data_IF_227973346909
#
_entry.id   IF_227973346909
#
_cell.length_a   1.000
_cell.length_b   1.000
_cell.length_c   1.000
_cell.angle_alpha   90.00
_cell.angle_beta   90.00
_cell.angle_gamma   90.00
#
_symmetry.space_group_name_H-M   'P 1'
#
loop_
_entity.id
_entity.type
_entity.pdbx_description
1 polymer ?
#
# COMPACT_ATOMS: atom_id res chain seq x y z
N UNK A 1 101.53 125.98 17.77
CA UNK A 1 101.86 124.32 18.04
C UNK A 1 100.44 123.80 17.77
N UNK A 2 98.95 124.98 18.24
CA UNK A 2 97.53 124.92 17.97
C UNK A 2 97.23 124.29 16.65
N UNK A 3 98.20 125.56 15.38
CA UNK A 3 97.51 125.79 13.78
C UNK A 3 98.12 124.22 13.48
N UNK A 4 98.94 123.46 13.72
CA UNK A 4 100.09 122.39 12.87
C UNK A 4 98.53 121.39 13.48
N UNK A 5 98.47 120.73 14.59
CA UNK A 5 97.23 119.76 15.25
C UNK A 5 95.71 119.84 14.23
N UNK A 6 95.12 120.93 13.77
CA UNK A 6 94.15 121.26 12.90
C UNK A 6 94.58 120.58 11.74
N UNK A 7 95.71 121.01 10.96
CA UNK A 7 95.57 120.52 9.86
C UNK A 7 95.90 119.04 9.63
N UNK A 8 96.27 118.46 10.85
CA UNK A 8 96.89 116.74 10.78
C UNK A 8 95.11 116.41 11.00
N UNK A 9 94.40 116.78 11.89
CA UNK A 9 92.93 116.08 11.69
C UNK A 9 92.14 116.49 10.69
N UNK A 10 92.70 117.35 10.12
CA UNK A 10 91.95 117.42 8.53
C UNK A 10 92.13 116.81 7.84
N UNK A 11 93.38 116.24 7.58
CA UNK A 11 94.40 115.18 6.85
C UNK A 11 93.81 113.90 7.26
N UNK A 12 93.76 114.05 8.42
CA UNK A 12 93.28 112.38 8.59
C UNK A 12 91.77 112.01 8.88
N UNK A 13 90.85 113.08 8.38
CA UNK A 13 89.76 112.98 8.30
C UNK A 13 89.50 113.06 7.08
N UNK A 14 90.14 113.97 5.64
CA UNK A 14 90.21 113.65 4.38
C UNK A 14 90.47 112.06 4.46
N UNK A 15 91.61 111.22 4.77
CA UNK A 15 92.31 110.32 4.62
C UNK A 15 91.49 109.13 4.75
N UNK A 16 90.24 109.22 5.90
CA UNK A 16 89.47 108.06 6.69
C UNK A 16 88.07 108.64 5.23
N UNK A 17 87.92 109.62 4.25
CA UNK A 17 86.80 109.81 4.03
C UNK A 17 86.85 109.18 2.20
N UNK A 18 88.27 109.46 2.06
CA UNK A 18 89.13 108.90 1.03
C UNK A 18 89.03 107.21 0.81
N UNK A 19 89.18 106.38 2.28
CA UNK A 19 89.33 105.10 2.75
C UNK A 19 87.67 104.67 2.45
N UNK A 20 86.52 105.34 3.12
CA UNK A 20 85.56 104.85 2.87
C UNK A 20 84.82 105.03 1.73
N UNK A 21 85.49 106.29 0.54
CA UNK A 21 84.84 106.24 -0.42
C UNK A 21 85.62 105.09 -1.35
N UNK A 22 87.04 104.84 -1.37
CA UNK A 22 87.32 103.75 -1.94
C UNK A 22 86.86 101.92 -1.41
N UNK A 23 86.69 101.64 -0.24
CA UNK A 23 85.95 100.85 0.33
C UNK A 23 84.07 100.58 -0.19
N UNK A 24 83.27 101.75 -0.52
CA UNK A 24 82.38 101.98 -1.04
C UNK A 24 81.91 101.18 -2.48
N UNK A 25 83.79 102.31 -3.08
CA UNK A 25 83.65 101.60 -4.31
C UNK A 25 84.08 100.06 -4.60
N UNK A 26 84.26 99.13 -4.33
CA UNK A 26 84.78 98.48 -4.36
C UNK A 26 83.69 97.08 -3.81
N UNK A 27 82.60 97.78 -3.12
CA UNK A 27 81.66 97.53 -2.68
C UNK A 27 80.42 97.61 -4.13
N UNK A 28 80.56 98.46 -4.31
CA UNK A 28 79.88 98.70 -5.69
C UNK A 28 80.04 98.17 -6.86
N UNK A 29 81.43 97.84 -6.95
CA UNK A 29 81.89 96.93 -7.88
C UNK A 29 81.45 95.54 -7.90
N UNK A 30 81.52 94.96 -6.46
CA UNK A 30 80.92 93.45 -6.52
C UNK A 30 79.43 93.61 -6.86
N UNK A 31 78.51 94.57 -6.52
CA UNK A 31 77.48 94.62 -6.66
C UNK A 31 76.99 94.62 -8.12
N UNK A 32 78.38 95.26 -8.90
CA UNK A 32 78.17 95.76 -10.33
C UNK A 32 78.19 94.00 -11.00
N UNK A 33 79.35 93.60 -10.95
CA UNK A 33 79.55 92.07 -10.71
C UNK A 33 78.64 90.63 -10.71
N UNK A 34 77.97 90.76 -9.65
CA UNK A 34 77.00 89.91 -9.10
C UNK A 34 75.93 90.19 -9.63
N UNK A 35 75.11 91.72 -10.53
CA UNK A 35 73.85 91.99 -10.62
C UNK A 35 73.34 91.46 -11.81
N UNK A 36 74.47 91.04 -13.13
CA UNK A 36 74.15 90.24 -14.15
C UNK A 36 73.94 88.60 -13.77
N UNK A 37 74.60 88.11 -12.55
CA UNK A 37 74.52 86.75 -12.41
C UNK A 37 72.78 86.48 -11.33
N UNK A 38 72.42 87.24 -10.73
CA UNK A 38 71.00 87.84 -9.94
C UNK A 38 70.10 87.74 -11.25
N UNK A 39 70.64 88.89 -12.20
CA UNK A 39 69.37 88.80 -12.82
C UNK A 39 69.16 87.58 -13.91
N UNK A 40 70.53 87.01 -14.41
CA UNK A 40 70.27 85.45 -15.06
C UNK A 40 69.19 84.46 -14.54
N UNK A 41 69.40 84.34 -13.24
CA UNK A 41 69.01 83.73 -12.36
C UNK A 41 67.38 83.79 -12.56
N UNK A 42 67.36 85.34 -12.07
CA UNK A 42 65.90 85.69 -12.20
C UNK A 42 65.15 85.35 -14.09
N UNK A 43 65.64 85.71 -14.69
CA UNK A 43 65.21 85.13 -15.91
C UNK A 43 65.08 83.98 -16.29
N UNK A 44 66.19 82.90 -15.59
CA UNK A 44 65.92 81.76 -15.62
C UNK A 44 64.64 81.06 -14.82
N UNK A 45 64.58 81.61 -13.43
CA UNK A 45 63.22 81.09 -12.90
C UNK A 45 62.05 81.73 -13.62
N UNK A 46 62.32 82.81 -13.86
CA UNK A 46 60.84 83.60 -14.54
C UNK A 46 60.37 82.59 -15.79
N UNK A 47 61.72 82.42 -17.05
CA UNK A 47 61.29 81.31 -17.55
C UNK A 47 60.52 80.13 -17.51
N UNK A 48 61.03 79.61 -16.14
CA UNK A 48 60.07 78.30 -15.49
C UNK A 48 59.06 78.48 -15.25
N UNK A 49 58.90 79.55 -15.12
CA UNK A 49 57.15 79.70 -13.88
C UNK A 49 56.08 79.71 -15.30
N UNK A 50 56.10 80.00 -16.65
CA UNK A 50 55.03 79.60 -17.53
C UNK A 50 54.91 78.22 -17.83
N UNK A 51 55.81 77.72 -18.35
CA UNK A 51 55.91 75.99 -18.25
C UNK A 51 54.80 75.27 -17.04
N UNK A 52 54.81 75.75 -16.21
CA UNK A 52 55.06 75.04 -14.66
C UNK A 52 53.33 75.86 -14.89
N UNK A 53 52.84 76.79 -15.15
CA UNK A 53 51.24 77.12 -15.08
C UNK A 53 50.87 76.46 -16.24
N UNK A 54 51.36 76.11 -17.09
CA UNK A 54 50.64 75.47 -18.49
C UNK A 54 50.63 73.65 -18.06
N UNK A 55 51.41 73.17 -17.40
CA UNK A 55 51.26 71.98 -17.15
C UNK A 55 50.00 72.10 -15.74
N UNK A 56 50.02 72.55 -14.97
CA UNK A 56 49.20 73.19 -13.99
C UNK A 56 47.58 73.43 -14.88
N UNK A 57 47.64 74.02 -15.84
CA UNK A 57 46.46 74.29 -16.83
C UNK A 57 46.11 72.84 -16.94
N UNK A 58 47.18 72.08 -17.92
CA UNK A 58 46.85 70.76 -18.44
C UNK A 58 46.04 69.78 -17.24
N UNK A 59 47.02 69.87 -15.63
CA UNK A 59 46.67 68.94 -14.97
C UNK A 59 45.17 69.40 -14.21
N UNK A 60 45.07 70.45 -14.37
CA UNK A 60 43.40 70.60 -13.95
C UNK A 60 42.53 70.73 -14.79
N UNK A 61 42.90 70.63 -16.29
CA UNK A 61 41.98 70.07 -16.97
C UNK A 61 41.35 68.47 -16.91
N UNK A 62 42.62 67.77 -16.66
CA UNK A 62 42.16 66.37 -16.31
C UNK A 62 41.87 65.94 -15.22
N UNK A 63 41.96 66.64 -14.17
CA UNK A 63 41.23 66.65 -12.93
C UNK A 63 39.92 65.90 -13.32
N UNK A 64 38.79 67.14 -13.53
CA UNK A 64 37.24 66.35 -13.93
C UNK A 64 36.71 65.49 -14.15
N UNK A 65 37.45 65.04 -15.41
CA UNK A 65 37.30 64.09 -16.66
C UNK A 65 37.64 61.97 -15.51
N UNK A 66 38.71 62.44 -14.67
CA UNK A 66 38.76 61.86 -13.51
C UNK A 66 38.10 61.39 -12.70
N UNK A 67 37.41 62.77 -12.04
CA UNK A 67 35.95 62.91 -10.50
C UNK A 67 34.94 62.13 -11.28
N UNK A 68 35.17 61.99 -12.45
CA UNK A 68 34.09 62.05 -13.56
C UNK A 68 33.48 60.20 -13.35
N UNK A 69 34.53 59.68 -13.98
CA UNK A 69 35.18 58.64 -14.17
C UNK A 69 35.04 57.64 -12.82
N UNK A 70 35.59 58.28 -11.79
CA UNK A 70 35.82 57.24 -10.03
C UNK A 70 34.57 57.67 -9.89
N UNK A 71 33.38 58.61 -10.36
CA UNK A 71 31.96 58.52 -9.54
C UNK A 71 31.34 57.87 -10.18
N UNK A 72 31.58 57.71 -11.75
CA UNK A 72 30.42 55.94 -12.51
C UNK A 72 31.07 54.94 -12.02
N UNK A 73 32.31 54.67 -11.26
CA UNK A 73 32.87 53.46 -11.10
C UNK A 73 32.42 53.62 -9.65
N UNK A 74 32.32 54.60 -8.81
CA UNK A 74 31.69 54.59 -7.28
C UNK A 74 29.91 54.17 -7.57
N UNK A 75 29.41 54.65 -8.65
CA UNK A 75 28.08 54.16 -8.79
C UNK A 75 27.54 53.08 -9.24
N UNK A 76 28.38 52.34 -9.95
CA UNK A 76 27.91 50.73 -10.22
C UNK A 76 28.70 50.07 -8.98
N UNK A 77 29.45 50.30 -8.55
CA UNK A 77 29.95 49.25 -7.09
C UNK A 77 28.40 48.99 -6.50
N UNK A 78 27.05 50.18 -5.29
CA UNK A 78 26.36 49.54 -4.93
C UNK A 78 25.26 48.50 -6.04
N UNK A 79 25.28 48.60 -6.87
CA UNK A 79 24.05 47.30 -7.67
C UNK A 79 24.43 46.23 -6.86
N UNK A 80 26.05 46.24 -7.70
CA UNK A 80 26.91 45.03 -7.93
C UNK A 80 27.17 44.75 -6.60
N UNK A 81 26.53 45.33 -5.48
CA UNK A 81 26.82 44.28 -4.06
C UNK A 81 25.95 43.92 -3.82
N UNK A 82 24.89 45.05 -4.54
CA UNK A 82 23.10 44.13 -4.52
C UNK A 82 22.93 42.77 -4.69
N UNK A 83 23.48 42.50 -6.46
CA UNK A 83 23.68 41.44 -6.79
C UNK A 83 23.98 40.01 -6.33
N UNK A 84 25.76 40.98 -5.76
CA UNK A 84 26.08 39.44 -4.98
C UNK A 84 25.59 39.46 -3.39
N UNK A 85 25.08 40.23 -2.53
CA UNK A 85 23.98 39.77 -2.11
C UNK A 85 22.31 38.67 -2.24
N UNK A 86 21.85 39.43 -3.25
CA UNK A 86 20.92 38.56 -3.92
C UNK A 86 21.37 37.31 -4.45
N UNK A 87 22.09 37.40 -5.06
CA UNK A 87 23.03 35.34 -4.85
C UNK A 87 23.46 35.14 -3.82
N UNK A 88 23.86 35.20 -3.18
CA UNK A 88 24.03 35.22 -1.78
C UNK A 88 23.03 34.39 -0.51
N UNK A 89 22.13 34.91 -0.99
CA UNK A 89 20.85 34.64 -0.37
C UNK A 89 20.33 33.60 -1.23
N UNK A 90 20.24 33.39 -2.38
CA UNK A 90 19.55 32.60 -3.32
C UNK A 90 20.62 30.99 -3.70
N UNK A 91 21.82 31.01 -3.20
CA UNK A 91 22.59 30.16 -3.95
C UNK A 91 22.42 28.76 -2.61
N UNK A 92 22.21 29.34 -1.29
CA UNK A 92 22.08 28.43 -0.25
C UNK A 92 21.06 27.41 -0.33
N UNK A 93 19.59 28.46 -0.75
CA UNK A 93 18.52 27.46 -0.90
C UNK A 93 18.47 25.84 -2.38
N UNK A 94 19.24 26.66 -3.38
CA UNK A 94 19.44 25.58 -4.39
C UNK A 94 20.41 24.59 -3.81
N UNK A 95 21.30 24.84 -2.96
CA UNK A 95 22.82 23.91 -2.75
C UNK A 95 21.65 22.72 -2.17
N UNK A 96 20.76 23.46 -1.10
CA UNK A 96 20.43 22.55 -0.48
C UNK A 96 19.15 21.66 -0.79
N UNK A 97 18.14 21.91 -2.21
CA UNK A 97 17.53 21.30 -2.84
C UNK A 97 18.66 20.44 -3.75
N UNK A 98 19.45 20.78 -4.25
CA UNK A 98 20.42 19.77 -4.97
C UNK A 98 20.80 18.61 -4.08
N UNK A 99 20.95 19.03 -2.82
CA UNK A 99 21.31 18.02 -1.51
C UNK A 99 20.62 16.93 -1.57
N UNK A 100 18.98 17.31 -1.24
CA UNK A 100 18.26 16.45 -1.19
C UNK A 100 17.40 15.95 -2.39
N UNK A 101 17.43 16.26 -3.30
CA UNK A 101 17.03 16.17 -4.86
C UNK A 101 18.36 14.23 -4.90
N UNK A 102 19.21 15.11 -4.56
CA UNK A 102 21.06 13.78 -4.45
C UNK A 102 20.51 12.89 -3.59
N UNK A 103 19.81 12.99 -2.40
CA UNK A 103 19.57 11.95 -1.05
C UNK A 103 17.99 11.07 -1.38
N UNK A 104 17.66 11.57 -2.92
CA UNK A 104 16.15 11.10 -3.64
C UNK A 104 16.49 10.21 -4.32
N UNK A 105 17.66 10.26 -5.13
CA UNK A 105 17.98 9.68 -6.91
C UNK A 105 18.26 8.25 -6.37
N UNK A 106 19.22 7.91 -5.07
CA UNK A 106 19.73 6.59 -4.96
C UNK A 106 18.59 5.63 -4.54
N UNK A 107 17.44 6.07 -3.59
CA UNK A 107 16.80 4.66 -3.44
C UNK A 107 15.72 4.87 -4.24
N UNK A 108 15.08 5.85 -5.75
CA UNK A 108 14.45 5.71 -6.63
C UNK A 108 15.33 4.50 -7.78
N UNK A 109 16.36 4.57 -7.97
CA UNK A 109 17.03 3.81 -8.57
C UNK A 109 17.50 2.55 -7.82
N UNK A 110 17.41 2.11 -6.92
CA UNK A 110 17.29 1.14 -5.88
C UNK A 110 15.89 0.45 -6.17
N UNK A 111 14.92 0.99 -5.85
CA UNK A 111 13.79 0.45 -6.39
C UNK A 111 13.25 -0.22 -7.85
N UNK A 112 13.68 1.10 -8.94
CA UNK A 112 13.83 0.85 -10.26
C UNK A 112 14.32 -0.52 -10.88
N UNK A 113 15.62 -1.03 -10.48
CA UNK A 113 16.75 -1.90 -10.24
C UNK A 113 15.63 -3.25 -9.56
N UNK A 114 15.37 -3.22 -8.08
CA UNK A 114 14.65 -3.97 -8.13
C UNK A 114 13.26 -4.67 -8.50
N UNK A 115 12.39 -3.56 -9.93
CA UNK A 115 11.43 -3.74 -9.79
C UNK A 115 11.84 -4.65 -11.44
N UNK A 116 12.95 -4.20 -12.47
CA UNK A 116 13.32 -4.69 -13.72
C UNK A 116 14.31 -5.93 -13.12
N UNK A 117 14.51 -6.30 -11.84
CA UNK A 117 14.98 -7.52 -11.19
C UNK A 117 14.06 -8.26 -11.33
N UNK A 118 12.98 -8.14 -10.80
CA UNK A 118 11.49 -9.33 -11.35
C UNK A 118 10.87 -9.36 -12.09
N UNK A 119 10.95 -8.59 -13.18
CA UNK A 119 10.38 -9.03 -14.57
C UNK A 119 10.94 -10.42 -14.86
N UNK A 120 11.92 -10.95 -15.04
CA UNK A 120 12.15 -12.08 -15.26
C UNK A 120 11.61 -13.64 -15.08
N UNK A 121 11.34 -13.29 -13.51
CA UNK A 121 10.00 -13.89 -13.05
C UNK A 121 8.64 -14.31 -13.16
N UNK A 122 8.26 -12.96 -13.17
CA UNK A 122 7.36 -12.48 -13.73
C UNK A 122 6.69 -12.83 -15.73
N UNK A 123 8.03 -12.65 -16.20
CA UNK A 123 7.42 -13.57 -17.48
C UNK A 123 7.63 -14.92 -17.92
N UNK A 124 8.50 -15.43 -16.78
CA UNK A 124 8.29 -17.09 -16.47
C UNK A 124 7.20 -17.69 -16.04
N UNK A 125 6.76 -16.66 -15.27
CA UNK A 125 4.99 -16.99 -14.60
C UNK A 125 3.96 -17.04 -15.28
N UNK A 126 4.20 -15.93 -16.72
CA UNK A 126 3.07 -15.73 -17.49
C UNK A 126 3.57 -16.96 -18.36
N UNK A 127 4.55 -17.49 -18.69
CA UNK A 127 4.66 -18.63 -19.75
C UNK A 127 4.55 -19.64 -19.09
N UNK A 128 4.44 -20.13 -17.94
CA UNK A 128 3.97 -20.94 -17.30
C UNK A 128 2.35 -20.82 -17.67
N UNK A 129 1.68 -19.80 -17.48
CA UNK A 129 0.49 -20.02 -17.27
C UNK A 129 -0.13 -20.00 -18.83
N UNK A 130 0.82 -19.50 -19.86
CA UNK A 130 -0.20 -19.43 -21.02
C UNK A 130 0.01 -20.92 -21.47
N UNK A 131 0.89 -22.07 -21.04
CA UNK A 131 1.21 -23.76 -21.07
C UNK A 131 -0.11 -23.79 -20.51
N UNK A 132 -0.28 -23.70 -19.66
CA UNK A 132 -1.21 -24.23 -18.50
C UNK A 132 -2.88 -24.16 -19.14
N UNK A 133 -3.00 -22.50 -19.66
CA UNK A 133 -4.28 -22.27 -20.48
C UNK A 133 -3.87 -23.17 -21.95
N UNK A 134 -3.10 -23.11 -22.40
CA UNK A 134 -2.86 -24.09 -23.44
C UNK A 134 -3.27 -25.82 -23.39
N UNK A 135 -3.16 -26.16 -22.58
CA UNK A 135 -3.41 -27.76 -21.89
C UNK A 135 -5.12 -27.70 -21.33
N UNK A 136 -5.15 -27.03 -20.98
CA UNK A 136 -6.53 -26.90 -20.40
C UNK A 136 -7.47 -26.22 -21.83
N UNK A 137 -7.35 -25.48 -22.58
CA UNK A 137 -8.08 -25.51 -23.82
C UNK A 137 -8.01 -26.75 -24.15
N UNK A 138 -7.38 -28.24 -24.72
CA UNK A 138 -6.84 -29.09 -25.16
C UNK A 138 -7.99 -30.29 -24.55
N UNK A 139 -7.65 -29.97 -23.24
CA UNK A 139 -8.82 -30.37 -22.25
C UNK A 139 -10.29 -30.48 -22.33
N UNK A 140 -10.61 -29.40 -22.56
CA UNK A 140 -12.00 -28.76 -22.77
C UNK A 140 -12.58 -29.10 -24.18
N UNK A 141 -11.52 -29.65 -25.06
CA UNK A 141 -11.94 -29.36 -26.39
C UNK A 141 -12.06 -30.93 -26.85
N UNK A 142 -11.05 -31.47 -26.03
CA UNK A 142 -11.78 -33.32 -25.72
C UNK A 142 -12.63 -33.59 -25.24
N UNK A 143 -13.04 -32.97 -23.84
CA UNK A 143 -14.51 -33.15 -23.00
C UNK A 143 -15.95 -32.86 -24.09
N UNK A 144 -15.43 -31.64 -24.98
CA UNK A 144 -16.08 -30.80 -25.49
C UNK A 144 -16.94 -32.34 -26.66
N UNK A 145 -15.85 -32.81 -27.19
CA UNK A 145 -16.19 -33.86 -28.23
C UNK A 145 -16.58 -34.94 -28.00
N UNK A 146 -16.57 -35.36 -26.70
CA UNK A 146 -17.63 -36.52 -25.63
C UNK A 146 -19.19 -36.19 -25.55
N UNK A 147 -19.17 -34.81 -25.80
CA UNK A 147 -20.50 -34.51 -25.60
C UNK A 147 -21.83 -34.43 -26.69
N UNK A 148 -21.25 -35.01 -27.51
CA UNK A 148 -22.39 -35.49 -28.37
C UNK A 148 -22.54 -37.00 -28.30
N UNK A 149 -21.28 -37.49 -28.27
CA UNK A 149 -22.00 -39.08 -27.66
C UNK A 149 -22.41 -40.10 -26.61
N UNK A 150 -22.13 -38.88 -25.24
CA UNK A 150 -22.96 -39.07 -24.34
C UNK A 150 -24.42 -38.70 -24.50
N UNK A 151 -24.57 -37.41 -25.21
CA UNK A 151 -26.15 -36.86 -25.56
C UNK A 151 -26.65 -37.97 -25.83
N UNK A 152 -26.17 -39.02 -27.35
CA UNK A 152 -26.77 -40.31 -27.72
C UNK A 152 -26.92 -41.13 -27.21
N UNK A 153 -25.99 -41.34 -26.41
CA UNK A 153 -26.43 -42.35 -24.75
C UNK A 153 -27.52 -42.02 -24.19
N UNK A 154 -27.51 -40.96 -23.57
CA UNK A 154 -28.45 -40.61 -22.89
C UNK A 154 -30.09 -40.63 -23.60
N UNK A 155 -30.17 -40.56 -24.91
CA UNK A 155 -31.27 -40.47 -25.64
C UNK A 155 -31.68 -41.89 -25.94
N UNK A 156 -30.66 -42.62 -25.88
CA UNK A 156 -31.03 -44.19 -26.69
C UNK A 156 -31.55 -44.79 -24.81
N UNK A 157 -30.73 -44.18 -23.63
CA UNK A 157 -31.53 -45.05 -22.50
C UNK A 157 -32.73 -44.36 -22.27
N UNK A 158 -33.13 -43.24 -22.54
CA UNK A 158 -34.22 -42.62 -22.66
C UNK A 158 -35.31 -43.51 -22.82
N UNK A 159 -34.85 -43.68 -24.35
CA UNK A 159 -35.94 -44.46 -24.88
C UNK A 159 -36.03 -45.90 -24.42
N UNK A 160 -35.22 -46.90 -24.18
CA UNK A 160 -35.09 -48.09 -22.79
C UNK A 160 -35.79 -47.76 -22.05
N UNK A 161 -35.96 -46.50 -20.94
CA UNK A 161 -36.92 -46.05 -20.10
C UNK A 161 -38.13 -45.77 -20.47
N UNK A 162 -38.15 -44.97 -21.69
CA UNK A 162 -39.96 -45.21 -22.03
C UNK A 162 -40.51 -46.78 -22.72
N UNK A 163 -39.71 -47.45 -22.91
CA UNK A 163 -40.28 -48.96 -23.55
C UNK A 163 -40.23 -50.03 -22.00
N UNK A 164 -38.98 -49.58 -21.00
CA UNK A 164 -39.62 -50.69 -20.00
C UNK A 164 -40.76 -50.10 -19.01
N UNK A 165 -41.19 -48.50 -19.13
CA UNK A 165 -42.34 -47.91 -18.35
C UNK A 165 -43.38 -47.96 -19.13
N UNK A 166 -43.52 -48.39 -20.31
CA UNK A 166 -45.10 -49.52 -21.13
C UNK A 166 -44.88 -50.97 -20.94
N UNK A 167 -44.10 -51.53 -20.75
CA UNK A 167 -43.87 -53.02 -20.18
C UNK A 167 -44.25 -53.61 -18.83
N UNK A 168 -43.86 -52.87 -17.94
CA UNK A 168 -44.34 -52.80 -16.47
C UNK A 168 -45.77 -52.42 -16.02
N UNK A 169 -46.63 -52.26 -16.57
CA UNK A 169 -47.98 -52.19 -16.26
C UNK A 169 -48.79 -53.84 -16.82
N UNK A 170 -48.08 -53.75 -18.04
CA UNK A 170 -48.39 -55.60 -18.90
C UNK A 170 -48.07 -56.58 -17.45
N UNK A 171 -46.52 -56.17 -17.21
CA UNK A 171 -46.17 -57.03 -16.35
C UNK A 171 -46.68 -57.21 -14.89
N UNK A 172 -47.26 -55.77 -14.31
CA UNK A 172 -47.76 -55.81 -12.95
C UNK A 172 -49.26 -56.99 -13.62
N UNK A 173 -49.99 -56.36 -14.81
CA UNK A 173 -51.19 -56.91 -14.59
C UNK A 173 -51.17 -58.89 -14.72
N UNK A 174 -49.80 -58.87 -15.33
CA UNK A 174 -49.40 -60.55 -14.83
C UNK A 174 -49.35 -61.16 -13.73
N UNK A 175 -48.21 -60.24 -12.77
CA UNK A 175 -48.68 -60.36 -11.55
C UNK A 175 -49.74 -60.80 -10.31
N UNK A 176 -50.53 -59.53 -11.14
CA UNK A 176 -51.83 -59.55 -10.34
C UNK A 176 -52.88 -60.48 -10.49
N UNK A 177 -52.75 -61.23 -11.69
CA UNK A 177 -53.23 -62.27 -12.59
C UNK A 177 -52.83 -63.59 -11.91
N UNK A 178 -51.28 -63.87 -11.63
CA UNK A 178 -50.45 -64.34 -10.74
C UNK A 178 -50.62 -64.69 -9.45
N UNK A 179 -50.83 -63.36 -8.86
CA UNK A 179 -51.22 -63.30 -7.65
C UNK A 179 -52.66 -63.48 -7.16
N UNK A 180 -53.73 -63.53 -8.51
CA UNK A 180 -55.05 -63.64 -8.32
C UNK A 180 -55.27 -65.38 -7.76
N UNK A 181 -54.20 -65.96 -8.75
CA UNK A 181 -53.75 -67.57 -8.67
C UNK A 181 -53.33 -67.82 -7.37
N UNK A 182 -51.99 -67.44 -7.13
CA UNK A 182 -51.46 -67.56 -6.08
C UNK A 182 -52.72 -67.22 -4.26
N UNK A 183 -53.37 -66.32 -4.84
CA UNK A 183 -54.44 -65.81 -3.79
C UNK A 183 -55.13 -67.35 -3.69
N UNK A 184 -55.90 -67.97 -4.86
CA UNK A 184 -56.79 -69.35 -4.39
C UNK A 184 -55.45 -70.33 -3.85
N UNK A 185 -54.69 -70.54 -4.26
CA UNK A 185 -53.54 -71.17 -3.62
C UNK A 185 -52.82 -71.16 -2.42
N UNK A 186 -52.60 -69.76 -2.18
CA UNK A 186 -52.01 -69.28 -0.61
C UNK A 186 -52.97 -69.44 0.33
N UNK A 187 -54.40 -69.21 -0.02
CA UNK A 187 -55.17 -69.80 1.12
C UNK A 187 -54.94 -71.05 1.34
N UNK A 188 -54.28 -72.14 0.92
CA UNK A 188 -53.95 -73.41 1.61
C UNK A 188 -52.62 -73.81 1.79
N UNK A 189 -51.91 -72.43 1.78
CA UNK A 189 -50.39 -73.11 2.06
C UNK A 189 -50.03 -71.44 3.00
N UNK A 190 -50.96 -70.30 3.71
CA UNK A 190 -50.32 -69.77 4.65
C UNK A 190 -51.16 -69.83 5.67
N UNK A 191 -51.17 -70.71 6.66
CA UNK A 191 -50.81 -70.84 8.15
C UNK A 191 -49.51 -71.10 8.21
N UNK A 192 -48.97 -69.87 8.90
CA UNK A 192 -47.74 -70.24 9.80
C UNK A 192 -46.72 -69.17 9.34
N UNK A 193 -46.58 -68.21 9.80
CA UNK A 193 -45.49 -67.13 10.17
C UNK A 193 -44.73 -66.33 8.67
N UNK A 194 -44.36 -65.05 8.64
CA UNK A 194 -43.42 -64.64 8.53
C UNK A 194 -44.11 -62.99 9.70
N UNK A 195 -44.04 -62.81 10.64
CA UNK A 195 -44.23 -61.10 11.46
C UNK A 195 -42.89 -60.77 11.27
N UNK A 196 -42.19 -60.21 10.82
CA UNK A 196 -41.32 -59.04 11.31
C UNK A 196 -39.85 -58.82 10.09
N UNK A 197 -40.60 -57.79 9.42
CA UNK A 197 -39.25 -56.96 8.69
C UNK A 197 -39.63 -55.44 8.28
N UNK A 198 -40.04 -55.03 9.43
CA UNK A 198 -40.04 -53.22 8.58
C UNK A 198 -39.32 -52.45 10.01
N UNK A 199 -37.93 -52.71 10.07
CA UNK A 199 -37.19 -51.74 10.42
C UNK A 199 -36.52 -50.52 9.89
N UNK A 200 -36.75 -50.94 8.34
CA UNK A 200 -36.49 -49.63 7.74
C UNK A 200 -37.27 -48.41 7.61
N UNK A 201 -38.62 -48.55 8.37
CA UNK A 201 -39.37 -47.40 7.56
C UNK A 201 -39.23 -46.55 9.15
N UNK A 202 -38.96 -47.05 10.25
CA UNK A 202 -38.76 -46.40 11.48
C UNK A 202 -37.56 -45.64 11.56
N UNK A 203 -36.46 -45.91 11.28
CA UNK A 203 -35.27 -44.93 11.13
C UNK A 203 -34.93 -43.89 10.15
N UNK A 204 -35.81 -44.06 8.87
CA UNK A 204 -35.75 -42.68 7.90
C UNK A 204 -36.05 -41.69 8.33
N UNK A 205 -36.99 -41.52 8.92
CA UNK A 205 -37.65 -40.15 9.01
C UNK A 205 -36.91 -39.49 10.23
N UNK A 206 -36.22 -40.27 11.28
CA UNK A 206 -35.10 -39.97 12.09
C UNK A 206 -34.30 -39.17 11.49
N UNK A 207 -33.29 -39.97 10.69
CA UNK A 207 -32.20 -39.54 9.67
C UNK A 207 -32.35 -38.75 9.05
N UNK A 208 -33.83 -38.34 7.81
CA UNK A 208 -34.30 -36.47 7.93
C UNK A 208 -34.16 -35.62 8.33
N UNK A 209 -34.70 -35.72 9.66
CA UNK A 209 -35.31 -35.45 11.02
C UNK A 209 -33.30 -34.64 11.34
N UNK A 210 -32.31 -35.54 11.44
CA UNK A 210 -31.48 -34.91 11.91
C UNK A 210 -30.31 -34.30 10.67
N UNK A 211 -30.38 -34.82 9.45
CA UNK A 211 -30.22 -34.52 8.48
C UNK A 211 -30.18 -33.51 7.66
N UNK A 212 -31.50 -32.81 7.73
CA UNK A 212 -32.28 -31.79 7.64
C UNK A 212 -32.32 -30.12 8.75
N UNK A 213 -32.32 -30.71 9.77
CA UNK A 213 -31.91 -30.35 10.78
C UNK A 213 -30.73 -29.37 10.56
N UNK A 214 -29.70 -29.73 9.91
CA UNK A 214 -27.94 -29.79 10.35
C UNK A 214 -28.24 -28.58 8.76
N UNK A 215 -28.95 -28.49 7.74
CA UNK A 215 -28.98 -27.04 6.85
C UNK A 215 -30.01 -26.37 7.19
N UNK A 216 -30.73 -26.24 8.14
CA UNK A 216 -31.58 -25.39 8.48
C UNK A 216 -30.63 -24.34 9.71
N UNK A 217 -29.20 -24.08 9.03
CA UNK A 217 -28.40 -22.99 9.80
C UNK A 217 -28.20 -22.36 8.05
N UNK A 218 -27.70 -23.04 7.34
CA UNK A 218 -27.75 -22.00 6.27
C UNK A 218 -28.01 -20.79 5.71
N UNK A 219 -29.57 -20.66 5.82
CA UNK A 219 -30.52 -19.65 5.52
C UNK A 219 -29.36 -18.27 6.73
N UNK A 220 -28.84 -18.45 7.62
CA UNK A 220 -27.94 -17.84 8.87
C UNK A 220 -27.13 -17.43 8.44
N UNK A 221 -25.61 -17.86 7.77
CA UNK A 221 -24.77 -17.32 7.33
C UNK A 221 -24.12 -17.74 8.37
N UNK A 222 -23.78 -19.30 8.83
CA UNK A 222 -22.61 -20.12 9.61
C UNK A 222 -22.25 -20.80 8.76
N UNK A 223 -20.93 -21.44 8.78
CA UNK A 223 -20.54 -22.45 8.05
C UNK A 223 -20.98 -23.75 8.68
N UNK A 224 -21.98 -24.65 7.71
CA UNK A 224 -22.94 -25.82 8.11
C UNK A 224 -22.30 -27.00 8.63
N UNK A 225 -22.31 -27.55 9.80
CA UNK A 225 -21.44 -28.86 10.39
C UNK A 225 -22.75 -29.60 9.97
N UNK A 226 -22.33 -30.52 9.63
CA UNK A 226 -22.93 -31.61 9.13
C UNK A 226 -22.27 -33.29 9.90
N UNK A 227 -23.83 -33.96 10.36
CA UNK A 227 -23.08 -35.18 10.62
C UNK A 227 -23.60 -35.69 9.31
N UNK A 228 -22.67 -36.56 8.98
CA UNK A 228 -22.88 -37.64 7.53
C UNK A 228 -22.05 -38.71 7.85
N UNK A 229 -22.88 -40.00 7.03
CA UNK A 229 -22.10 -41.21 6.95
C UNK A 229 -22.25 -41.70 8.74
N UNK A 230 -21.48 -42.42 9.39
CA UNK A 230 -21.61 -43.14 10.42
C UNK A 230 -21.98 -42.13 11.52
N UNK A 231 -21.84 -40.87 12.07
CA UNK A 231 -22.36 -39.98 13.02
C UNK A 231 -23.50 -39.71 12.90
N UNK A 232 -24.13 -39.63 11.57
CA UNK A 232 -25.48 -39.54 11.53
C UNK A 232 -26.08 -40.75 11.37
N UNK A 233 -25.64 -42.02 11.29
CA UNK A 233 -26.02 -43.37 11.76
C UNK A 233 -26.18 -43.75 13.47
N UNK A 234 -25.32 -43.21 13.98
CA UNK A 234 -25.19 -43.29 15.28
C UNK A 234 -26.30 -42.25 15.94
N UNK A 235 -26.26 -41.11 15.86
CA UNK A 235 -27.03 -40.21 16.12
C UNK A 235 -28.29 -40.29 15.84
N UNK A 236 -29.31 -41.40 15.10
CA UNK A 236 -30.43 -41.79 14.43
C UNK A 236 -30.68 -42.88 15.33
N UNK A 237 -30.07 -43.68 15.70
CA UNK A 237 -30.24 -44.99 16.49
C UNK A 237 -30.59 -44.47 18.20
N UNK A 238 -29.53 -42.92 18.38
CA UNK A 238 -29.72 -42.85 19.58
C UNK A 238 -31.06 -41.99 20.16
N UNK A 239 -31.32 -41.36 18.74
CA UNK A 239 -32.93 -40.78 18.96
C UNK A 239 -33.82 -41.99 18.79
N UNK A 240 -34.08 -42.61 17.90
CA UNK A 240 -35.12 -43.63 18.10
C UNK A 240 -35.34 -44.36 19.43
N UNK A 241 -34.55 -44.75 19.61
CA UNK A 241 -34.04 -45.53 21.32
C UNK A 241 -34.49 -44.49 22.16
N UNK A 242 -34.31 -43.18 21.92
CA UNK A 242 -34.95 -42.16 23.01
C UNK A 242 -36.57 -42.23 22.97
N UNK A 243 -37.05 -42.43 22.11
CA UNK A 243 -38.85 -42.46 21.73
C UNK A 243 -39.30 -43.16 22.96
N UNK A 244 -39.18 -44.45 23.06
CA UNK A 244 -39.66 -45.41 24.29
C UNK A 244 -39.06 -44.78 25.83
N UNK A 245 -38.36 -44.11 25.83
CA UNK A 245 -37.71 -43.57 27.32
C UNK A 245 -38.96 -42.85 27.85
N UNK A 246 -38.47 -42.47 29.25
CA UNK A 246 -39.83 -41.22 30.14
C UNK A 246 -38.86 -39.87 29.40
N UNK A 247 -39.92 -38.65 29.71
CA UNK A 247 -39.86 -37.30 29.76
C UNK A 247 -38.46 -37.52 30.90
N UNK A 248 -37.69 -36.41 30.19
CA UNK A 248 -36.38 -36.40 31.23
C UNK A 248 -35.26 -37.35 30.93
N UNK A 249 -35.27 -38.39 29.77
CA UNK A 249 -34.49 -39.26 29.58
C UNK A 249 -33.85 -38.67 28.62
N UNK A 250 -32.25 -39.03 28.94
CA UNK A 250 -31.14 -38.55 27.76
C UNK A 250 -30.27 -39.57 27.58
N UNK A 251 -30.24 -39.30 26.09
CA UNK A 251 -29.51 -40.83 25.22
C UNK A 251 -27.93 -39.97 24.61
N UNK A 252 -26.84 -40.66 25.30
CA UNK A 252 -25.70 -39.86 24.40
C UNK A 252 -25.27 -40.85 23.66
N UNK A 253 -24.20 -39.91 22.26
CA UNK A 253 -23.64 -41.13 21.40
C UNK A 253 -22.28 -40.55 21.19
N UNK A 254 -21.41 -41.34 20.79
CA UNK A 254 -19.97 -40.23 20.16
C UNK A 254 -19.22 -41.20 19.02
N UNK A 255 -18.91 -40.87 18.52
CA UNK A 255 -18.55 -41.49 17.38
C UNK A 255 -16.73 -41.41 17.77
N UNK A 256 -15.99 -42.63 17.69
CA UNK A 256 -14.29 -42.57 17.57
C UNK A 256 -13.62 -42.31 16.56
N UNK A 257 -14.18 -42.27 15.59
CA UNK A 257 -13.55 -42.25 14.52
C UNK A 257 -13.66 -40.54 14.06
N UNK A 258 -14.75 -39.86 14.23
CA UNK A 258 -14.60 -38.45 13.39
C UNK A 258 -14.65 -37.56 15.00
N UNK A 259 -13.82 -38.42 16.12
CA UNK A 259 -14.17 -37.21 17.43
C UNK A 259 -15.39 -36.20 17.84
N UNK A 260 -16.39 -36.55 16.70
CA UNK A 260 -17.83 -36.21 17.46
C UNK A 260 -18.54 -36.95 18.48
N UNK A 261 -19.31 -36.26 19.15
CA UNK A 261 -19.84 -36.62 20.26
C UNK A 261 -21.33 -35.51 20.74
N UNK A 262 -22.17 -36.58 21.21
CA UNK A 262 -23.52 -35.61 21.14
C UNK A 262 -24.42 -36.69 22.32
N UNK A 263 -25.67 -35.81 22.57
CA UNK A 263 -26.81 -36.22 23.56
C UNK A 263 -27.84 -35.47 22.90
N UNK A 264 -29.10 -36.32 23.29
CA UNK A 264 -30.13 -36.49 22.79
C UNK A 264 -31.24 -36.24 24.20
N UNK A 265 -31.65 -35.23 24.21
CA UNK A 265 -32.78 -35.47 25.88
C UNK A 265 -34.41 -35.22 25.39
N UNK A 266 -35.12 -35.87 25.86
CA UNK A 266 -36.24 -36.08 26.09
C UNK A 266 -37.19 -34.76 27.11
N UNK A 267 -37.12 -33.44 26.29
CA UNK A 267 -38.00 -32.64 27.10
C UNK A 267 -39.40 -32.74 27.34
N UNK A 268 -40.38 -33.42 26.49
CA UNK A 268 -41.26 -33.23 26.50
C UNK A 268 -42.16 -34.68 25.67
N UNK A 269 -43.28 -34.53 26.04
CA UNK A 269 -44.16 -36.08 25.65
C UNK A 269 -45.78 -34.77 25.93
N UNK A 270 -46.25 -34.92 24.74
CA UNK A 270 -47.83 -34.12 25.21
C UNK A 270 -48.40 -35.01 23.87
N UNK A 271 -49.74 -34.97 23.29
CA UNK A 271 -50.70 -34.77 22.64
C UNK A 271 -51.46 -34.08 21.81
N UNK A 272 -51.03 -33.71 20.65
CA UNK A 272 -52.11 -32.70 19.97
C UNK A 272 -52.46 -33.38 18.62
N UNK A 273 -53.73 -33.40 18.36
CA UNK A 273 -54.91 -33.27 17.26
C UNK A 273 -54.87 -34.88 16.70
N UNK A 274 -54.80 -35.50 17.79
CA UNK A 274 -54.64 -37.12 18.32
C UNK A 274 -53.52 -37.99 17.66
N UNK A 275 -52.62 -36.93 17.47
CA UNK A 275 -51.11 -37.41 17.35
C UNK A 275 -50.28 -37.53 18.71
N UNK A 276 -48.92 -38.41 18.47
CA UNK A 276 -48.33 -38.55 19.90
C UNK A 276 -47.32 -37.82 19.82
N UNK A 277 -46.92 -36.66 20.39
CA UNK A 277 -45.97 -35.43 20.06
C UNK A 277 -44.80 -36.09 21.35
N UNK A 278 -43.62 -35.53 20.68
CA UNK A 278 -42.17 -35.51 21.55
C UNK A 278 -41.29 -34.54 21.11
N UNK A 279 -40.78 -33.64 22.49
CA UNK A 279 -40.14 -32.62 22.23
C UNK A 279 -38.67 -33.28 22.74
N UNK A 280 -37.50 -33.27 21.97
CA UNK A 280 -36.43 -34.12 21.92
C UNK A 280 -35.56 -32.21 21.57
N UNK A 281 -34.61 -32.13 22.67
CA UNK A 281 -33.00 -31.78 22.40
C UNK A 281 -32.35 -32.22 21.94
N UNK A 282 -31.26 -31.94 21.03
CA UNK A 282 -29.69 -32.44 20.55
C UNK A 282 -28.60 -31.47 20.78
N UNK A 283 -27.55 -31.75 21.03
CA UNK A 283 -26.61 -31.07 21.17
C UNK A 283 -25.49 -32.11 20.92
N UNK A 284 -24.63 -31.62 20.16
CA UNK A 284 -22.98 -32.08 19.69
C UNK A 284 -21.83 -31.86 19.64
N UNK A 285 -20.89 -32.22 19.99
CA UNK A 285 -19.85 -31.48 20.51
C UNK A 285 -18.84 -31.83 19.51
N UNK A 286 -17.58 -31.57 19.14
CA UNK A 286 -16.36 -31.55 18.52
C UNK A 286 -15.17 -31.39 19.40
N UNK A 287 -14.70 -32.49 20.37
CA UNK A 287 -13.71 -31.70 21.24
C UNK A 287 -14.56 -31.24 22.72
N UNK A 288 -14.09 -30.48 23.09
CA UNK A 288 -14.71 -29.44 24.16
C UNK A 288 -15.97 -28.16 23.26
N UNK A 289 -15.91 -28.00 22.20
CA UNK A 289 -16.73 -26.79 21.58
C UNK A 289 -17.91 -27.59 21.38
N UNK A 290 -19.20 -26.79 21.65
CA UNK A 290 -20.28 -27.09 21.16
C UNK A 290 -20.66 -26.80 19.97
N UNK A 291 -21.05 -27.68 18.49
CA UNK A 291 -21.36 -27.09 17.09
C UNK A 291 -22.57 -26.94 16.76
N UNK A 292 -23.30 -28.02 17.73
CA UNK A 292 -25.29 -28.36 17.03
C UNK A 292 -25.49 -27.93 18.71
N UNK A 293 -27.14 -26.96 18.59
CA UNK A 293 -27.66 -27.07 20.02
C UNK A 293 -29.03 -26.82 19.20
N UNK A 294 -30.09 -27.51 19.35
CA UNK A 294 -31.35 -27.88 18.64
C UNK A 294 -32.39 -28.19 19.70
N UNK A 295 -33.98 -27.75 19.62
CA UNK A 295 -35.09 -28.72 19.97
C UNK A 295 -35.77 -28.48 19.28
N UNK A 296 -36.36 -30.13 18.76
CA UNK A 296 -37.41 -29.93 17.54
C UNK A 296 -38.49 -31.27 17.88
N UNK A 297 -39.69 -30.88 17.98
CA UNK A 297 -41.03 -31.93 17.65
C UNK A 297 -41.24 -33.01 16.41
N UNK A 298 -41.14 -34.19 17.50
CA UNK A 298 -41.46 -35.49 16.44
C UNK A 298 -42.95 -35.88 16.74
N UNK A 299 -44.02 -36.11 16.04
CA UNK A 299 -45.32 -36.20 16.21
C UNK A 299 -45.33 -37.81 15.27
N UNK A 300 -46.38 -38.65 16.05
CA UNK A 300 -46.69 -39.98 15.50
C UNK A 300 -48.58 -39.97 15.45
N UNK A 301 -48.79 -40.75 13.94
CA UNK A 301 -50.18 -40.92 14.68
C UNK A 301 -50.38 -42.38 15.25
N UNK A 302 -49.74 -43.07 15.59
CA UNK A 302 -50.39 -44.31 16.16
C UNK A 302 -48.74 -44.88 16.86
N UNK A 303 -48.27 -46.26 17.80
CA UNK A 303 -47.19 -46.78 18.08
C UNK A 303 -46.69 -47.14 16.63
N UNK A 304 -47.07 -47.64 15.67
CA UNK A 304 -46.81 -48.32 14.50
C UNK A 304 -46.71 -47.52 13.05
N UNK A 305 -47.24 -46.22 13.61
CA UNK A 305 -46.56 -45.26 12.39
C UNK A 305 -45.20 -44.87 12.40
N UNK A 306 -44.44 -44.34 11.67
CA UNK A 306 -42.95 -43.39 11.73
C UNK A 306 -43.62 -42.02 12.56
N UNK A 307 -42.62 -41.71 13.06
CA UNK A 307 -42.52 -40.35 13.61
C UNK A 307 -42.08 -39.46 12.06
N UNK A 308 -42.89 -38.57 12.49
CA UNK A 308 -42.94 -37.50 11.46
C UNK A 308 -42.30 -36.12 12.15
N UNK A 309 -42.10 -34.88 11.17
CA UNK A 309 -41.16 -33.87 12.03
C UNK A 309 -42.87 -33.05 12.18
N UNK A 310 -42.76 -32.05 13.20
CA UNK A 310 -43.91 -30.74 13.18
C UNK A 310 -42.83 -29.84 12.35
N UNK A 311 -43.48 -29.28 10.97
CA UNK A 311 -42.82 -28.09 10.80
C UNK A 311 -43.34 -26.83 11.44
#
# INVERSE_FOLDING_TARGET
MKSAIASYSLAAGLFAIAGAIVFFTIELSHIRQDLPAILTQVENTSGKVDPILNEIKEIRKLIPPILQEVDATRSQIPPILAEIEAIRLNVPPILNEVEETRKLVPPILAEASKTIDSIPQIIKTLNSIATTVKQSSKEVARTRALVPDILKEIKSVRKEIGATRKAIPVTLDRVDYLLAQAATTGQKASEGAITGVFTGVITAPFRALISLGEAAKDAAGGEGVFLEGEDLEIATDAAVALTRLKKGATRRWKNPNSGKRGKFTLVAKYREDKLECQTMEHQVWKGDEMIIERVFDACRKNPNSPWELKK
#
